data_IF_644675393556
#
_entry.id   IF_644675393556
#
_cell.length_a   1.000
_cell.length_b   1.000
_cell.length_c   1.000
_cell.angle_alpha   90.00
_cell.angle_beta   90.00
_cell.angle_gamma   90.00
#
_symmetry.space_group_name_H-M   'P 1'
#
loop_
_entity.id
_entity.type
_entity.pdbx_description
1 polymer ?
#
# COMPACT_ATOMS: atom_id res chain seq x y z
N UNK A 1 -32.63 36.95 -18.82
CA UNK A 1 -31.93 36.31 -19.14
C UNK A 1 -30.46 36.54 -18.78
N UNK A 2 -29.67 36.03 -17.67
CA UNK A 2 -28.61 35.84 -16.98
C UNK A 2 -27.59 35.25 -17.37
N UNK A 3 -26.74 35.63 -17.75
CA UNK A 3 -25.39 34.44 -18.75
C UNK A 3 -24.52 33.92 -17.36
N UNK A 4 -24.94 32.72 -17.20
CA UNK A 4 -23.36 32.43 -16.32
C UNK A 4 -22.16 32.25 -16.56
N UNK A 5 -21.88 32.80 -15.92
CA UNK A 5 -20.04 32.93 -16.43
C UNK A 5 -19.42 31.17 -16.11
N UNK A 6 -18.18 31.24 -17.10
CA UNK A 6 -17.63 29.84 -16.66
C UNK A 6 -16.74 29.83 -15.53
N UNK A 7 -17.36 28.69 -14.88
CA UNK A 7 -16.08 27.89 -13.62
C UNK A 7 -14.68 28.08 -14.33
N UNK A 8 -14.14 28.73 -13.08
CA UNK A 8 -13.08 28.61 -12.97
C UNK A 8 -12.31 26.77 -12.56
N UNK A 9 -11.05 26.89 -13.35
CA UNK A 9 -9.97 25.63 -13.03
C UNK A 9 -10.47 25.20 -11.29
N UNK A 10 -10.32 23.93 -10.94
CA UNK A 10 -10.58 23.36 -9.86
C UNK A 10 -9.13 23.01 -9.31
N UNK A 11 -9.03 23.30 -7.88
CA UNK A 11 -7.48 23.57 -7.38
C UNK A 11 -6.94 21.95 -7.47
N UNK A 12 -5.75 22.26 -8.38
CA UNK A 12 -5.17 20.60 -8.10
C UNK A 12 -4.83 20.02 -6.68
N UNK A 13 -4.89 18.80 -6.79
CA UNK A 13 -5.52 18.01 -5.50
C UNK A 13 -3.19 17.96 -5.13
N UNK A 14 -3.06 18.17 -4.04
CA UNK A 14 -1.51 18.13 -3.68
C UNK A 14 -1.35 16.76 -3.13
N UNK A 15 -0.87 15.71 -3.54
CA UNK A 15 -0.48 14.87 -3.28
C UNK A 15 0.50 14.98 -1.88
N UNK A 16 0.28 13.85 -1.09
CA UNK A 16 1.25 13.90 -0.11
C UNK A 16 2.42 14.06 -0.70
N UNK A 17 3.35 14.83 0.25
CA UNK A 17 4.53 15.27 -0.33
C UNK A 17 5.58 14.59 0.30
N UNK A 18 6.28 13.45 -0.38
CA UNK A 18 7.21 12.43 -0.13
C UNK A 18 7.95 13.50 -0.01
N UNK A 19 8.37 13.17 1.96
CA UNK A 19 9.25 13.27 2.36
C UNK A 19 10.54 12.52 2.11
N UNK A 20 10.94 12.85 1.43
CA UNK A 20 12.30 11.92 1.05
C UNK A 20 13.72 12.00 2.12
N UNK A 21 13.56 11.35 3.14
CA UNK A 21 14.36 10.86 3.61
C UNK A 21 15.16 9.38 3.22
N UNK A 22 16.25 9.45 2.85
CA UNK A 22 16.94 8.18 2.46
C UNK A 22 17.08 7.69 3.63
N UNK A 23 16.68 6.90 4.32
CA UNK A 23 17.19 6.02 5.80
C UNK A 23 18.09 4.84 4.72
N UNK A 24 19.20 5.07 5.16
CA UNK A 24 20.60 3.51 5.38
C UNK A 24 19.79 3.01 6.13
N UNK A 25 18.99 1.86 5.76
CA UNK A 25 18.21 0.72 6.86
C UNK A 25 18.92 0.55 8.07
N UNK A 26 18.51 0.45 9.26
CA UNK A 26 19.76 0.21 10.30
C UNK A 26 20.39 -1.09 10.38
N UNK A 27 21.53 -1.20 10.63
CA UNK A 27 22.42 -2.13 10.64
C UNK A 27 22.11 -2.84 12.13
N UNK A 28 20.99 -3.58 12.37
CA UNK A 28 21.21 -4.52 13.45
C UNK A 28 19.94 -5.75 13.47
N UNK A 29 20.50 -6.98 14.48
CA UNK A 29 19.46 -7.94 14.48
C UNK A 29 18.28 -6.97 14.75
N UNK A 30 16.62 -7.60 14.30
CA UNK A 30 15.50 -6.91 14.24
C UNK A 30 15.26 -5.28 14.58
N UNK A 31 15.80 -4.97 13.31
CA UNK A 31 15.52 -3.12 13.21
C UNK A 31 13.78 -3.32 12.70
N UNK A 32 13.13 -2.34 13.63
CA UNK A 32 12.10 -2.11 13.41
C UNK A 32 11.56 -0.90 12.62
N UNK A 33 10.93 -1.07 11.24
CA UNK A 33 10.81 -0.19 10.59
C UNK A 33 9.23 0.66 10.70
N UNK A 34 9.78 2.16 10.13
CA UNK A 34 9.01 3.19 10.44
C UNK A 34 7.42 2.66 10.11
N UNK A 35 6.28 2.84 10.89
CA UNK A 35 4.79 2.87 10.78
C UNK A 35 4.31 3.69 9.28
N UNK A 36 4.12 3.18 8.35
CA UNK A 36 3.49 3.41 7.19
C UNK A 36 1.75 3.64 7.67
N UNK A 37 1.21 4.87 6.90
CA UNK A 37 -0.32 4.46 7.36
C UNK A 37 -0.69 5.23 5.32
N UNK A 38 -1.99 4.70 5.12
CA UNK A 38 -2.33 4.61 3.48
C UNK A 38 -4.02 5.03 4.22
N UNK A 39 -4.30 5.97 3.55
CA UNK A 39 -5.35 6.65 3.44
C UNK A 39 -6.52 6.15 2.06
N UNK A 40 -7.27 4.66 2.75
CA UNK A 40 -7.72 3.86 1.51
C UNK A 40 -9.03 4.35 1.24
N UNK A 41 -8.96 5.44 0.34
CA UNK A 41 -9.81 6.80 0.06
C UNK A 41 -10.61 5.41 -1.37
N UNK A 42 -11.60 5.93 -1.60
CA UNK A 42 -12.57 5.38 -3.10
C UNK A 42 -11.89 5.56 -4.47
N UNK A 43 -11.07 6.77 -4.51
CA UNK A 43 -10.36 7.61 -5.24
C UNK A 43 -9.28 6.13 -5.82
N UNK A 44 -8.21 6.17 -4.54
CA UNK A 44 -7.43 5.03 -4.20
C UNK A 44 -7.63 4.01 -4.90
N UNK A 45 -8.61 3.30 -4.30
CA UNK A 45 -9.45 1.53 -4.62
C UNK A 45 -9.41 1.62 -6.36
N UNK A 46 -10.28 2.62 -6.90
CA UNK A 46 -10.61 2.15 -8.52
C UNK A 46 -9.18 2.77 -8.92
N UNK A 47 -8.32 3.81 -8.48
CA UNK A 47 -7.00 3.86 -9.32
C UNK A 47 -6.38 2.81 -9.63
N UNK A 48 -6.40 2.18 -8.38
CA UNK A 48 -5.47 0.58 -7.83
C UNK A 48 -5.63 0.03 -8.80
N UNK A 49 -6.76 -0.52 -8.76
CA UNK A 49 -7.60 -1.44 -9.28
C UNK A 49 -7.26 -1.64 -10.71
N UNK A 50 -7.37 -0.24 -11.57
CA UNK A 50 -7.59 -0.14 -12.94
C UNK A 50 -5.59 0.09 -13.13
N UNK A 51 -4.81 0.66 -12.32
CA UNK A 51 -3.42 0.47 -12.49
C UNK A 51 -3.19 -0.95 -12.44
N UNK A 52 -3.48 -1.53 -11.69
CA UNK A 52 -3.00 -2.88 -11.82
C UNK A 52 -3.50 -4.20 -12.78
N UNK A 53 -4.89 -3.41 -13.44
CA UNK A 53 -6.06 -3.86 -14.49
C UNK A 53 -6.45 -5.83 -13.94
N UNK A 54 -6.61 -5.32 -12.74
CA UNK A 54 -7.65 -5.94 -12.29
C UNK A 54 -8.97 -5.59 -12.56
N UNK A 55 -9.95 -5.70 -13.06
CA UNK A 55 -11.44 -5.21 -13.54
C UNK A 55 -12.29 -5.84 -12.98
N UNK A 56 -12.22 -6.64 -11.73
CA UNK A 56 -13.36 -6.98 -10.97
C UNK A 56 -13.95 -6.36 -10.51
N UNK A 57 -15.38 -6.28 -10.28
CA UNK A 57 -16.56 -5.11 -10.01
C UNK A 57 -16.21 -4.67 -8.57
N UNK A 58 -15.95 -5.38 -7.34
CA UNK A 58 -15.41 -5.68 -6.10
C UNK A 58 -14.71 -4.49 -6.12
N UNK A 59 -14.02 -4.02 -7.01
CA UNK A 59 -12.40 -3.05 -6.47
C UNK A 59 -13.04 -2.18 -7.33
N UNK A 60 -14.20 -1.39 -8.03
CA UNK A 60 -14.35 -0.19 -8.51
C UNK A 60 -16.00 0.12 -8.88
N UNK A 61 -16.81 -1.00 -8.65
CA UNK A 61 -18.31 -0.76 -8.19
C UNK A 61 -19.16 -0.98 -7.23
N UNK A 62 -19.65 -0.27 -6.49
CA UNK A 62 -20.06 -0.37 -5.20
C UNK A 62 -20.92 -1.22 -5.12
N UNK A 63 -22.02 -1.43 -5.93
CA UNK A 63 -23.56 -1.75 -6.26
C UNK A 63 -23.22 -3.09 -6.04
N UNK A 64 -22.22 -3.55 -7.06
CA UNK A 64 -21.64 -4.88 -7.60
C UNK A 64 -21.06 -5.40 -6.22
N UNK A 65 -20.24 -4.46 -5.56
CA UNK A 65 -19.43 -5.20 -4.35
C UNK A 65 -20.82 -5.62 -3.35
N UNK A 66 -21.21 -4.42 -3.14
CA UNK A 66 -22.76 -5.23 -2.04
C UNK A 66 -23.46 -6.03 -2.47
N UNK A 67 -23.51 -6.40 -3.55
CA UNK A 67 -24.04 -7.29 -4.35
C UNK A 67 -23.84 -8.12 -3.70
N UNK A 68 -22.41 -8.68 -3.97
CA UNK A 68 -21.16 -9.58 -4.04
C UNK A 68 -21.52 -9.78 -2.00
N UNK A 69 -21.72 -9.39 -1.66
CA UNK A 69 -21.60 -9.46 0.14
C UNK A 69 -20.22 -8.87 1.18
N UNK A 70 -19.86 -7.85 -0.11
CA UNK A 70 -19.09 -7.29 0.25
C UNK A 70 -19.73 -5.57 1.27
N UNK A 71 -19.17 -5.15 2.36
CA UNK A 71 -19.44 -4.00 2.67
C UNK A 71 -19.08 -2.46 1.73
N UNK A 72 -17.99 -2.76 1.04
CA UNK A 72 -17.75 -1.74 -0.11
C UNK A 72 -16.86 -2.45 -0.67
N UNK A 73 -15.91 -1.54 -1.86
CA UNK A 73 -15.17 -1.91 -2.47
C UNK A 73 -14.06 -1.66 -1.65
N UNK A 74 -13.05 -2.72 -1.96
CA UNK A 74 -11.94 -3.08 -1.19
C UNK A 74 -10.64 -3.30 -1.95
N UNK A 75 -9.41 -2.60 -1.50
CA UNK A 75 -8.09 -3.30 -2.33
C UNK A 75 -7.77 -4.64 -3.34
N UNK A 76 -7.13 -4.70 -4.22
CA UNK A 76 -7.11 -6.10 -4.79
C UNK A 76 -5.62 -6.27 -4.22
N UNK A 77 -5.28 -7.47 -4.10
CA UNK A 77 -4.15 -8.21 -3.59
C UNK A 77 -2.93 -7.52 -4.52
N UNK A 78 -2.94 -7.40 -6.00
CA UNK A 78 -1.78 -6.97 -6.49
C UNK A 78 -1.11 -5.16 -6.10
N UNK A 79 -2.13 -4.74 -5.47
CA UNK A 79 -2.13 -3.22 -4.99
C UNK A 79 -1.53 -3.53 -3.68
N UNK A 80 -2.33 -4.55 -2.46
CA UNK A 80 -1.89 -4.99 -1.27
C UNK A 80 -0.18 -5.36 -1.78
N UNK A 81 0.00 -6.02 -2.50
CA UNK A 81 1.74 -6.27 -2.89
C UNK A 81 2.34 -5.22 -3.48
N UNK A 82 1.72 -4.18 -4.15
CA UNK A 82 2.88 -3.48 -4.36
C UNK A 82 2.90 -2.22 -3.33
N UNK A 83 2.22 -1.90 -2.31
CA UNK A 83 2.38 -1.71 -1.12
C UNK A 83 3.29 -1.70 -0.28
N UNK A 84 2.94 -3.36 0.24
CA UNK A 84 4.07 -4.29 0.87
C UNK A 84 5.73 -4.11 0.29
N UNK A 85 5.80 -4.06 -1.00
CA UNK A 85 7.27 -3.94 -1.74
C UNK A 85 7.58 -2.38 -1.37
N UNK A 86 6.47 -1.39 -1.62
CA UNK A 86 6.91 -0.06 -1.68
C UNK A 86 7.14 0.43 -0.07
N UNK A 87 6.80 -0.41 1.19
CA UNK A 87 7.19 -0.16 2.69
C UNK A 87 8.38 -0.93 2.54
N UNK A 88 8.84 -1.66 2.27
CA UNK A 88 9.76 -2.14 2.71
C UNK A 88 10.89 -1.97 1.65
N UNK A 89 11.09 -1.62 0.47
CA UNK A 89 11.85 -0.83 -0.12
C UNK A 89 12.11 0.80 0.29
N UNK A 90 11.02 1.63 0.52
CA UNK A 90 11.41 3.07 1.13
C UNK A 90 12.39 2.93 2.82
N UNK A 91 12.36 1.54 3.31
CA UNK A 91 12.98 1.56 4.75
C UNK A 91 14.06 1.20 3.90
N UNK A 92 14.54 -0.03 3.36
CA UNK A 92 16.06 -0.37 2.99
C UNK A 92 16.48 0.03 2.28
N UNK A 93 16.40 1.49 1.43
CA UNK A 93 16.81 2.15 0.36
C UNK A 93 17.21 2.04 -0.96
N UNK A 94 17.93 2.20 -2.01
CA UNK A 94 17.62 2.19 -3.55
C UNK A 94 18.76 1.12 -3.30
N UNK A 95 19.61 0.91 -3.15
CA UNK A 95 20.03 -0.38 -3.35
C UNK A 95 19.75 -1.69 -2.96
N UNK A 96 18.62 -1.66 -2.39
CA UNK A 96 17.91 -3.09 -1.68
C UNK A 96 17.54 -3.63 -3.52
N UNK A 97 17.60 -5.16 -3.09
CA UNK A 97 16.78 -6.04 -4.32
C UNK A 97 15.76 -6.83 -3.89
N UNK A 98 14.72 -6.42 -4.00
CA UNK A 98 13.34 -7.70 -3.81
C UNK A 98 13.83 -8.72 -4.39
N UNK A 99 14.13 -9.92 -3.61
CA UNK A 99 14.04 -11.04 -4.26
C UNK A 99 12.55 -12.21 -4.16
N UNK A 100 11.96 -11.75 -3.13
CA UNK A 100 11.08 -12.82 -2.87
C UNK A 100 9.77 -11.57 -1.82
N UNK A 101 8.48 -11.63 -2.09
CA UNK A 101 7.45 -11.73 -1.42
C UNK A 101 6.15 -12.59 -1.56
N UNK A 102 6.51 -12.85 -0.19
CA UNK A 102 5.39 -14.15 0.53
C UNK A 102 4.60 -13.54 1.18
N UNK A 103 3.36 -13.12 0.81
CA UNK A 103 2.25 -12.85 1.36
C UNK A 103 0.74 -13.66 1.29
N UNK A 104 -0.07 -13.22 2.74
CA UNK A 104 -1.17 -13.60 3.08
C UNK A 104 -2.28 -13.13 3.15
N UNK A 105 -3.13 -12.66 2.63
CA UNK A 105 -4.73 -11.83 2.69
C UNK A 105 -5.44 -12.68 4.01
N UNK A 106 -5.55 -11.42 4.89
CA UNK A 106 -6.74 -11.85 5.66
C UNK A 106 -7.91 -11.04 5.70
N UNK A 107 -8.09 -9.71 6.20
CA UNK A 107 -9.61 -9.28 6.32
C UNK A 107 -9.65 -8.52 5.07
N UNK A 108 -10.41 -8.25 4.69
CA UNK A 108 -10.34 -7.24 3.30
C UNK A 108 -10.56 -5.43 4.12
N UNK A 109 -9.73 -4.62 3.33
CA UNK A 109 -9.85 -3.55 3.42
C UNK A 109 -10.26 -2.69 2.57
N UNK A 110 -11.46 -2.13 3.49
CA UNK A 110 -12.26 -1.13 2.27
C UNK A 110 -12.11 -0.07 2.29
N UNK A 111 -13.02 0.77 1.09
CA UNK A 111 -12.69 2.57 1.17
C UNK A 111 -13.40 2.80 1.96
N UNK A 112 -12.61 4.18 2.59
CA UNK A 112 -12.91 4.70 3.73
C UNK A 112 -11.85 4.45 5.30
N UNK A 113 -11.45 3.55 4.49
CA UNK A 113 -10.91 2.71 5.88
C UNK A 113 -8.94 3.38 6.18
N UNK A 114 -8.16 2.88 6.92
CA UNK A 114 -7.23 3.52 7.14
C UNK A 114 -6.18 2.13 7.31
N UNK A 115 -4.88 1.91 6.05
CA UNK A 115 -4.10 0.92 6.19
C UNK A 115 -2.41 0.85 6.79
N UNK A 116 -2.58 0.50 8.02
CA UNK A 116 -0.99 0.84 8.68
C UNK A 116 -0.46 -0.39 8.61
N UNK A 117 0.96 0.07 8.02
CA UNK A 117 1.75 -1.00 8.10
C UNK A 117 2.74 -1.00 8.85
N UNK A 118 3.47 -2.08 9.52
CA UNK A 118 4.11 -2.54 10.57
C UNK A 118 5.28 -3.32 10.06
N UNK A 119 7.12 -3.55 11.11
CA UNK A 119 7.22 -4.67 10.23
C UNK A 119 8.94 -4.48 11.29
N UNK A 120 9.69 -5.51 10.42
CA UNK A 120 10.68 -5.61 11.22
C UNK A 120 11.72 -6.18 10.28
N UNK A 121 13.11 -6.33 10.40
CA UNK A 121 13.87 -6.30 9.08
C UNK A 121 15.36 -6.96 10.00
N UNK A 122 16.05 -8.13 9.65
CA UNK A 122 17.40 -8.27 9.98
C UNK A 122 17.99 -8.46 8.65
N UNK A 123 19.29 -7.60 8.61
CA UNK A 123 20.27 -8.47 7.67
C UNK A 123 21.38 -8.70 8.18
N UNK A 124 21.36 -10.13 7.64
CA UNK A 124 22.46 -11.41 7.60
C UNK A 124 23.26 -10.89 6.50
N UNK A 125 24.72 -10.26 6.47
CA UNK A 125 25.47 -9.52 5.74
C UNK A 125 24.85 -9.04 4.24
N UNK A 126 24.90 -9.69 3.73
CA UNK A 126 23.94 -9.04 1.63
C UNK A 126 22.10 -9.65 1.57
N UNK A 127 21.95 -10.42 2.39
CA UNK A 127 20.89 -10.38 2.66
C UNK A 127 19.65 -9.75 3.93
N UNK A 128 18.62 -9.81 4.17
CA UNK A 128 17.53 -9.12 5.01
C UNK A 128 16.64 -9.91 4.55
N UNK A 129 16.16 -10.35 5.06
CA UNK A 129 14.60 -10.94 5.87
C UNK A 129 13.33 -9.52 6.52
N UNK A 130 12.23 -9.18 6.19
CA UNK A 130 11.45 -8.28 6.65
C UNK A 130 10.09 -8.97 6.95
N UNK A 131 10.18 -8.85 8.24
CA UNK A 131 8.20 -9.25 8.12
C UNK A 131 7.88 -7.77 8.41
N UNK A 132 5.82 -8.79 7.51
CA UNK A 132 5.25 -6.98 7.08
C UNK A 132 3.92 -7.60 7.79
N UNK A 133 3.46 -6.83 8.50
CA UNK A 133 1.72 -6.62 8.63
C UNK A 133 1.32 -5.55 8.07
N UNK A 134 0.02 -5.36 7.61
CA UNK A 134 -0.73 -4.48 7.32
C UNK A 134 -2.23 -4.64 8.20
N UNK A 135 -2.25 -3.66 8.67
CA UNK A 135 -3.59 -3.57 9.35
C UNK A 135 -4.63 -2.60 9.42
N UNK A 136 -6.11 -2.85 9.32
CA UNK A 136 -6.82 -1.91 9.02
C UNK A 136 -8.49 -2.29 9.92
N UNK A 137 -9.03 -1.49 9.96
CA UNK A 137 -10.29 -1.49 10.84
C UNK A 137 -10.94 -2.86 11.42
N UNK A 138 -10.70 -3.80 10.52
CA UNK A 138 -11.29 -5.14 10.90
C UNK A 138 -10.25 -6.23 11.09
N UNK A 139 -8.86 -5.42 11.30
CA UNK A 139 -7.54 -6.30 11.85
C UNK A 139 -6.59 -6.92 10.56
N UNK A 140 -5.94 -8.08 10.48
CA UNK A 140 -4.99 -7.97 9.70
C UNK A 140 -5.36 -8.17 8.19
N UNK A 141 -5.10 -7.14 7.41
CA UNK A 141 -5.54 -7.35 6.12
C UNK A 141 -4.35 -8.47 5.42
N UNK A 142 -2.89 -7.81 5.52
CA UNK A 142 -1.95 -9.02 5.03
C UNK A 142 -0.63 -9.09 6.25
N UNK A 143 -0.17 -10.21 6.24
CA UNK A 143 0.79 -10.57 6.70
C UNK A 143 2.11 -11.11 5.80
N UNK A 144 3.12 -11.25 6.00
CA UNK A 144 3.74 -11.67 5.12
C UNK A 144 5.70 -11.47 5.45
N UNK A 145 6.36 -12.05 4.11
CA UNK A 145 8.12 -11.86 4.25
C UNK A 145 8.21 -11.63 2.99
N UNK A 146 9.56 -10.49 3.03
CA UNK A 146 9.97 -10.23 1.93
C UNK A 146 11.40 -10.13 2.02
N UNK A 147 11.54 -10.57 1.42
CA UNK A 147 13.30 -11.42 0.61
C UNK A 147 14.09 -10.06 0.27
N UNK A 148 15.09 -9.49 0.51
CA UNK A 148 15.66 -8.76 0.08
C UNK A 148 17.58 -9.00 0.10
N UNK A 149 18.11 -8.45 -1.20
CA UNK A 149 19.20 -8.69 -1.06
C UNK A 149 19.97 -7.09 -1.57
N UNK A 150 21.08 -7.23 -1.14
CA UNK A 150 21.90 -5.96 -1.51
C UNK A 150 22.36 -5.77 -3.65
N UNK A 151 22.39 -4.96 -3.87
CA UNK A 151 22.88 -4.53 -5.14
C UNK A 151 24.24 -4.65 -5.20
N UNK A 152 24.97 -5.29 -5.87
CA UNK A 152 26.27 -5.73 -6.07
C UNK A 152 26.99 -3.93 -6.48
#
# INVERSE_FOLDING_TARGET
MTEAGPAGPAPAASGPAASGRAASGPAGPGAVLPELVIDVTPTFVIAAAIATRDFQDVHHDRDRAVQRGGKDIFINILTTTGLVQRYVTDWAGPRAMVRQIAIRLGVPCYAGDKLTFSGRGEWRGQECVVEVTGRCSLGDHVTGTVHLGKAP
#
